data_IF_840663171861
#
_entry.id   IF_840663171861
#
_cell.length_a   1.000
_cell.length_b   1.000
_cell.length_c   1.000
_cell.angle_alpha   90.00
_cell.angle_beta   90.00
_cell.angle_gamma   90.00
#
_symmetry.space_group_name_H-M   'P 1'
#
loop_
_entity.id
_entity.type
_entity.pdbx_description
1 polymer ?
#
# COMPACT_ATOMS: atom_id res chain seq x y z
N UNK A 1 13.74 -42.24 -15.17
CA UNK A 1 13.35 -40.80 -15.91
C UNK A 1 13.34 -39.57 -14.88
N UNK A 2 14.32 -38.81 -15.46
CA UNK A 2 15.12 -37.86 -14.13
C UNK A 2 14.32 -36.49 -14.75
N UNK A 3 13.68 -35.77 -13.17
CA UNK A 3 13.16 -34.64 -13.17
C UNK A 3 13.79 -33.72 -12.81
N UNK A 4 14.09 -32.98 -14.20
CA UNK A 4 15.35 -31.77 -13.98
C UNK A 4 14.21 -30.71 -13.37
N UNK A 5 15.33 -30.71 -11.77
CA UNK A 5 15.47 -29.27 -10.66
C UNK A 5 15.52 -28.21 -11.35
N UNK A 6 14.33 -27.38 -12.02
CA UNK A 6 14.70 -25.67 -12.97
C UNK A 6 15.23 -25.11 -11.88
N UNK A 7 16.01 -24.35 -11.72
CA UNK A 7 17.06 -23.49 -10.62
C UNK A 7 15.62 -22.26 -10.74
N UNK A 8 15.53 -22.02 -9.37
CA UNK A 8 15.20 -20.61 -8.92
C UNK A 8 15.86 -19.37 -9.50
N UNK A 9 14.82 -18.74 -10.47
CA UNK A 9 15.04 -17.47 -11.11
C UNK A 9 15.29 -16.54 -9.61
N UNK A 10 16.32 -16.74 -9.13
CA UNK A 10 16.47 -15.46 -8.07
C UNK A 10 17.35 -14.13 -8.88
N UNK A 11 16.17 -13.27 -9.10
CA UNK A 11 16.63 -11.90 -9.13
C UNK A 11 17.23 -11.54 -7.47
N UNK A 12 18.73 -11.47 -8.18
CA UNK A 12 20.01 -11.14 -7.78
C UNK A 12 19.21 -9.08 -7.23
N UNK A 13 18.79 -8.87 -6.75
CA UNK A 13 18.45 -7.87 -5.85
C UNK A 13 19.26 -8.12 -4.55
N UNK A 14 20.70 -7.88 -4.03
CA UNK A 14 20.37 -8.09 -3.08
C UNK A 14 19.56 -6.90 -1.75
N UNK A 15 18.73 -7.34 -1.26
CA UNK A 15 18.02 -7.06 -0.25
C UNK A 15 18.63 -8.12 0.75
N UNK A 16 19.82 -7.79 1.48
CA UNK A 16 20.38 -8.05 2.59
C UNK A 16 19.68 -7.84 3.87
N UNK A 17 19.51 -8.63 4.67
CA UNK A 17 18.59 -8.39 5.87
C UNK A 17 19.61 -8.81 7.32
N UNK A 18 19.49 -7.34 7.50
CA UNK A 18 20.21 -8.03 9.43
C UNK A 18 19.48 -8.61 9.98
N UNK A 19 20.88 -9.74 10.55
CA UNK A 19 20.06 -10.70 11.28
C UNK A 19 20.10 -10.25 13.26
N UNK A 20 18.81 -9.32 13.63
CA UNK A 20 18.77 -9.52 14.85
C UNK A 20 18.12 -10.16 15.35
N UNK A 21 17.97 -11.32 16.03
CA UNK A 21 17.03 -12.26 16.87
C UNK A 21 17.25 -12.07 18.21
N UNK A 22 16.19 -10.83 18.41
CA UNK A 22 16.20 -10.18 19.93
C UNK A 22 14.92 -9.45 20.13
N UNK A 23 13.48 -10.41 19.97
CA UNK A 23 11.85 -9.27 20.06
C UNK A 23 11.35 -10.67 20.77
N UNK A 24 11.55 -11.02 21.50
CA UNK A 24 10.41 -12.12 22.44
C UNK A 24 10.24 -12.29 23.89
N UNK A 25 10.89 -10.73 24.04
CA UNK A 25 10.62 -10.01 25.68
C UNK A 25 10.32 -9.27 26.06
N UNK A 26 9.90 -8.07 25.35
CA UNK A 26 9.46 -7.06 25.81
C UNK A 26 7.78 -6.56 26.08
N UNK A 27 6.44 -7.66 25.61
CA UNK A 27 5.40 -7.03 25.79
C UNK A 27 4.67 -8.79 26.94
N UNK A 28 4.82 -8.71 28.03
CA UNK A 28 4.51 -9.43 29.02
C UNK A 28 4.39 -8.80 30.28
N UNK A 29 3.36 -7.41 30.56
CA UNK A 29 2.95 -7.16 31.43
C UNK A 29 1.27 -6.45 31.80
N UNK A 30 1.03 -6.76 32.81
CA UNK A 30 -0.92 -6.57 33.14
C UNK A 30 -0.95 -5.19 32.69
N UNK A 31 -1.93 -4.25 32.41
CA UNK A 31 -2.67 -3.32 33.44
C UNK A 31 -2.83 -2.62 33.84
N UNK A 32 -2.40 -1.88 34.56
CA UNK A 32 -3.45 -1.66 35.86
C UNK A 32 -4.96 -0.44 35.90
N UNK A 33 -5.82 -1.32 36.81
CA UNK A 33 -7.03 -0.73 36.56
C UNK A 33 -7.38 0.75 37.15
N UNK A 34 -8.24 1.66 36.42
CA UNK A 34 -8.31 3.12 37.32
C UNK A 34 -9.78 2.84 37.86
N UNK A 35 -9.78 3.38 38.50
CA UNK A 35 -11.21 3.37 39.90
C UNK A 35 -11.78 4.73 39.19
N UNK A 36 -13.16 4.62 38.49
CA UNK A 36 -13.71 6.05 38.65
C UNK A 36 -14.70 6.19 39.86
N UNK A 37 -14.59 7.48 40.50
CA UNK A 37 -15.60 7.72 41.47
C UNK A 37 -16.36 8.76 40.76
N UNK A 38 -17.73 8.72 40.96
CA UNK A 38 -18.69 9.46 40.66
C UNK A 38 -18.95 11.01 42.02
N UNK A 39 -19.54 11.81 41.54
CA UNK A 39 -20.66 12.73 42.08
C UNK A 39 -21.17 13.61 41.06
N UNK A 40 -22.69 13.83 41.60
CA UNK A 40 -23.91 14.31 41.26
C UNK A 40 -23.63 15.64 41.86
N UNK A 41 -24.28 16.57 41.47
CA UNK A 41 -24.57 17.82 42.06
C UNK A 41 -25.26 18.79 40.96
N UNK A 42 -26.74 18.61 40.78
CA UNK A 42 -27.48 19.39 40.18
C UNK A 42 -28.54 21.33 41.14
N UNK A 43 -29.11 21.76 40.74
CA UNK A 43 -28.88 22.91 39.90
C UNK A 43 -29.65 24.18 41.02
N UNK A 44 -29.26 25.32 40.51
CA UNK A 44 -30.49 26.59 41.33
C UNK A 44 -30.33 27.82 39.98
N UNK A 45 -31.22 28.81 40.06
CA UNK A 45 -31.88 29.54 39.05
C UNK A 45 -31.89 30.58 39.07
N UNK A 46 -32.22 31.52 38.27
CA UNK A 46 -32.70 32.81 37.26
C UNK A 46 -32.93 33.96 38.40
N UNK A 47 -32.88 35.17 37.89
CA UNK A 47 -33.65 35.70 37.02
C UNK A 47 -32.76 37.14 36.16
N UNK A 48 -33.35 37.01 34.62
CA UNK A 48 -34.66 37.66 33.59
C UNK A 48 -34.38 39.88 34.45
N UNK A 49 -34.03 39.94 33.06
CA UNK A 49 -34.45 41.31 32.69
C UNK A 49 -34.54 41.71 31.28
N UNK A 50 -36.01 42.25 31.06
CA UNK A 50 -35.62 42.26 29.37
C UNK A 50 -35.11 43.91 29.12
N UNK A 51 -34.64 44.31 27.58
CA UNK A 51 -35.35 45.21 26.82
C UNK A 51 -34.72 44.62 25.45
N UNK A 52 -35.92 45.14 24.61
CA UNK A 52 -35.55 45.60 23.26
C UNK A 52 -35.45 46.78 22.64
N UNK A 53 -34.84 46.13 21.29
CA UNK A 53 -34.81 47.36 19.73
C UNK A 53 -34.04 46.77 18.61
N UNK A 54 -35.06 46.29 17.31
CA UNK A 54 -33.75 46.27 16.39
C UNK A 54 -33.75 47.73 15.31
N UNK A 55 -33.69 48.14 14.25
CA UNK A 55 -32.42 47.95 13.51
C UNK A 55 -31.97 48.97 12.71
N UNK A 56 -30.89 49.31 12.37
CA UNK A 56 -30.24 50.36 11.51
C UNK A 56 -29.55 49.78 10.54
N UNK A 57 -28.89 49.64 9.54
CA UNK A 57 -27.81 49.88 8.75
C UNK A 57 -28.12 51.35 8.01
N UNK A 58 -27.01 51.95 8.12
CA UNK A 58 -26.78 52.06 6.38
C UNK A 58 -25.11 51.92 5.80
N UNK A 59 -25.26 51.47 4.66
CA UNK A 59 -23.89 51.76 3.65
C UNK A 59 -23.04 53.09 3.40
N UNK A 60 -21.71 52.32 3.11
CA UNK A 60 -21.08 53.23 2.17
C UNK A 60 -19.33 53.06 1.80
N UNK A 61 -19.29 52.00 1.08
CA UNK A 61 -17.77 52.48 0.29
C UNK A 61 -16.86 52.87 0.56
N UNK A 62 -15.56 53.07 0.15
CA UNK A 62 -14.94 52.71 -0.98
C UNK A 62 -13.15 52.21 -0.78
N UNK A 63 -12.84 51.44 -1.20
CA UNK A 63 -11.68 51.45 -2.01
C UNK A 63 -10.89 50.09 -2.31
N UNK A 64 -10.79 49.41 -3.88
CA UNK A 64 -9.76 48.37 -3.80
C UNK A 64 -8.25 48.92 -3.80
N UNK A 65 -7.23 47.72 -3.12
CA UNK A 65 -6.07 46.89 -3.94
C UNK A 65 -6.25 45.30 -4.35
N UNK A 66 -5.79 45.08 -5.36
CA UNK A 66 -5.80 43.80 -5.92
C UNK A 66 -4.16 43.42 -5.44
N UNK A 67 -3.88 42.60 -5.24
CA UNK A 67 -2.72 41.55 -5.27
C UNK A 67 -3.04 40.16 -5.04
N UNK A 68 -2.89 39.50 -6.05
CA UNK A 68 -3.00 38.18 -6.05
C UNK A 68 -1.52 37.37 -5.32
N UNK A 69 -1.59 36.20 -4.54
CA UNK A 69 0.01 35.75 -4.26
C UNK A 69 -0.35 34.41 -5.01
N UNK A 70 -0.44 33.53 -6.04
CA UNK A 70 0.51 32.53 -5.83
C UNK A 70 0.39 31.12 -5.53
N UNK A 71 0.33 30.35 -6.64
CA UNK A 71 0.00 29.19 -6.02
C UNK A 71 1.33 28.05 -5.32
N UNK A 72 1.28 27.63 -4.68
CA UNK A 72 2.41 26.75 -3.88
C UNK A 72 3.15 26.12 -4.91
N UNK A 73 4.09 26.97 -5.44
CA UNK A 73 5.29 25.34 -5.90
C UNK A 73 4.95 24.44 -5.92
N UNK A 74 5.64 23.49 -6.41
CA UNK A 74 5.66 22.58 -6.09
C UNK A 74 6.97 21.88 -5.74
N UNK A 75 7.05 21.49 -4.00
CA UNK A 75 8.07 20.98 -3.25
C UNK A 75 8.75 19.60 -3.87
N UNK A 76 10.21 20.43 -4.50
CA UNK A 76 11.45 19.25 -4.94
C UNK A 76 11.76 18.93 -3.93
N UNK A 77 11.50 17.59 -3.47
CA UNK A 77 11.95 16.66 -2.42
C UNK A 77 13.20 15.92 -3.37
N UNK A 78 14.68 16.44 -2.91
CA UNK A 78 15.47 15.76 -3.44
C UNK A 78 15.69 14.47 -2.49
N UNK A 79 14.96 13.38 -3.30
CA UNK A 79 15.51 11.92 -2.82
C UNK A 79 16.92 11.77 -2.94
N UNK A 80 17.84 11.04 -1.85
CA UNK A 80 18.97 10.91 -1.86
C UNK A 80 18.80 9.58 -2.52
N UNK A 81 20.08 9.53 -3.54
CA UNK A 81 20.19 8.23 -4.23
C UNK A 81 20.04 7.12 -3.71
N UNK A 82 21.00 6.43 -2.54
CA UNK A 82 20.92 5.57 -1.55
C UNK A 82 19.03 4.88 -1.19
N UNK A 83 17.82 5.75 -1.75
CA UNK A 83 17.02 5.76 -0.96
C UNK A 83 15.67 5.32 -1.90
N UNK A 84 16.67 5.49 -3.29
CA UNK A 84 15.56 4.93 -4.53
C UNK A 84 16.00 3.32 -4.96
N UNK A 85 14.99 3.08 -5.37
CA UNK A 85 14.85 1.40 -5.54
C UNK A 85 15.13 1.27 -6.95
N UNK A 86 15.90 1.13 -7.33
CA UNK A 86 16.70 0.92 -8.93
C UNK A 86 16.56 -0.10 -9.51
N UNK A 87 15.50 -0.57 -10.48
CA UNK A 87 15.72 -1.87 -11.50
C UNK A 87 16.68 -2.20 -11.63
N UNK A 88 17.17 -3.66 -11.78
CA UNK A 88 18.65 -4.36 -12.84
C UNK A 88 18.19 -3.58 -14.00
N UNK A 89 19.88 -3.98 -14.82
CA UNK A 89 20.28 -3.31 -15.39
C UNK A 89 19.74 -1.58 -15.75
N UNK A 90 19.92 -0.56 -15.18
CA UNK A 90 19.48 0.77 -15.42
C UNK A 90 20.50 1.17 -14.97
N UNK A 91 21.36 1.93 -15.72
CA UNK A 91 21.83 2.82 -15.48
C UNK A 91 22.08 4.18 -15.33
N UNK A 92 22.13 4.89 -13.94
CA UNK A 92 21.84 6.12 -13.01
C UNK A 92 23.00 7.44 -13.72
N UNK A 93 23.77 6.85 -14.63
CA UNK A 93 25.17 8.02 -14.46
C UNK A 93 24.78 8.54 -16.03
N UNK A 94 24.03 8.08 -16.78
CA UNK A 94 23.77 8.24 -18.29
C UNK A 94 23.24 9.96 -18.17
N UNK A 95 24.42 10.70 -18.92
CA UNK A 95 24.09 12.56 -19.09
C UNK A 95 22.34 12.12 -19.39
N UNK A 96 21.94 11.73 -20.58
CA UNK A 96 20.92 12.19 -21.50
C UNK A 96 19.71 12.45 -20.63
N UNK A 97 18.81 12.70 -19.40
CA UNK A 97 18.18 12.94 -19.16
C UNK A 97 18.32 13.49 -17.71
N UNK A 98 17.32 14.47 -16.54
CA UNK A 98 17.46 14.23 -15.16
C UNK A 98 17.19 12.91 -14.51
N UNK A 99 17.59 12.81 -13.69
CA UNK A 99 17.25 11.30 -12.69
C UNK A 99 15.70 11.66 -12.25
N UNK A 100 15.39 13.06 -12.03
CA UNK A 100 14.25 13.36 -11.53
C UNK A 100 12.95 12.76 -12.19
N UNK A 101 12.92 13.17 -13.81
CA UNK A 101 12.42 12.88 -14.28
C UNK A 101 12.20 11.29 -15.12
N UNK A 102 13.02 10.13 -14.25
CA UNK A 102 13.24 8.96 -14.39
C UNK A 102 12.25 8.26 -12.87
N UNK A 103 12.16 8.93 -11.99
CA UNK A 103 11.45 8.64 -10.82
C UNK A 103 9.94 8.80 -11.02
N UNK A 104 9.25 7.55 -10.34
CA UNK A 104 7.74 7.47 -10.68
C UNK A 104 7.28 8.79 -9.28
N UNK A 105 6.32 9.72 -9.70
CA UNK A 105 6.03 10.09 -8.98
C UNK A 105 5.15 9.85 -7.34
N UNK A 106 5.80 10.53 -6.11
CA UNK A 106 5.07 9.87 -5.25
C UNK A 106 5.28 8.49 -4.79
N UNK A 107 6.87 8.36 -5.28
CA UNK A 107 7.64 6.66 -5.22
C UNK A 107 9.05 6.81 -4.88
N UNK A 108 9.46 5.57 -4.48
CA UNK A 108 11.24 5.99 -4.79
C UNK A 108 11.64 5.31 -6.14
N UNK A 109 11.20 4.96 -7.07
CA UNK A 109 10.88 3.99 -8.06
C UNK A 109 11.84 4.26 -9.38
N UNK A 110 12.89 4.63 -9.91
CA UNK A 110 13.48 4.60 -11.22
C UNK A 110 13.06 3.59 -12.26
N UNK A 111 12.76 4.85 -13.30
CA UNK A 111 12.35 3.71 -14.62
C UNK A 111 12.96 3.16 -15.25
N UNK A 112 13.06 1.72 -16.10
CA UNK A 112 14.28 1.14 -16.29
C UNK A 112 14.24 1.41 -18.02
N UNK A 113 14.72 0.49 -18.78
CA UNK A 113 14.59 0.10 -20.02
C UNK A 113 13.36 -0.70 -19.93
N UNK A 114 13.29 -1.51 -19.16
CA UNK A 114 12.25 -2.42 -19.41
C UNK A 114 10.61 -2.15 -19.37
N UNK A 115 10.28 -0.86 -19.19
CA UNK A 115 9.34 0.22 -19.86
C UNK A 115 8.59 0.13 -21.02
N UNK A 116 7.67 -0.89 -21.28
CA UNK A 116 6.71 -1.14 -22.11
C UNK A 116 5.59 -1.68 -21.50
N UNK A 117 4.53 -1.53 -22.80
CA UNK A 117 3.29 -2.60 -22.67
C UNK A 117 2.79 -2.33 -21.31
N UNK A 118 2.35 -0.97 -20.52
CA UNK A 118 1.83 -1.27 -19.25
C UNK A 118 0.40 -0.43 -19.23
N UNK A 119 -0.05 -1.06 -20.36
CA UNK A 119 -1.47 -0.67 -20.82
C UNK A 119 -2.43 -1.08 -19.66
N UNK A 120 -3.41 -1.36 -19.52
CA UNK A 120 -4.86 -2.63 -19.57
C UNK A 120 -5.96 -2.50 -20.43
N UNK A 121 -6.12 -3.41 -21.28
CA UNK A 121 -6.91 -3.37 -22.55
C UNK A 121 -8.39 -4.09 -21.92
N UNK A 122 -7.97 -5.81 -21.63
CA UNK A 122 -8.65 -6.39 -21.50
C UNK A 122 -8.41 -6.76 -19.93
N UNK A 123 -9.45 -7.47 -19.00
CA UNK A 123 -9.12 -7.53 -17.63
C UNK A 123 -10.52 -8.79 -17.36
N UNK A 124 -9.81 -10.05 -16.70
CA UNK A 124 -11.06 -11.24 -16.99
C UNK A 124 -10.75 -11.75 -15.66
N UNK A 125 -11.78 -12.23 -14.58
CA UNK A 125 -12.07 -13.02 -13.67
C UNK A 125 -11.73 -14.69 -14.53
N UNK A 126 -10.69 -15.49 -14.31
CA UNK A 126 -10.40 -16.89 -14.20
C UNK A 126 -11.20 -17.88 -13.40
N UNK A 127 -10.46 -17.91 -12.02
CA UNK A 127 -10.80 -18.71 -10.89
C UNK A 127 -10.66 -18.16 -9.42
N UNK A 128 -11.34 -18.94 -8.81
CA UNK A 128 -10.99 -18.49 -7.64
C UNK A 128 -10.39 -20.07 -7.06
N UNK A 129 -9.61 -20.29 -6.10
CA UNK A 129 -8.58 -21.59 -6.03
C UNK A 129 -8.20 -20.92 -4.09
N UNK A 130 -8.54 -22.38 -3.64
CA UNK A 130 -8.04 -22.67 -2.18
C UNK A 130 -7.09 -23.25 -2.03
N UNK A 131 -6.47 -23.90 -2.59
CA UNK A 131 -5.25 -24.73 -2.65
C UNK A 131 -4.29 -23.37 -4.02
N UNK A 132 -2.82 -23.86 -3.71
CA UNK A 132 -1.80 -23.18 -4.59
C UNK A 132 -2.01 -24.65 -5.81
N UNK A 133 -2.32 -25.61 -5.57
CA UNK A 133 -1.76 -26.43 -6.99
C UNK A 133 -3.56 -25.91 -8.00
N UNK A 134 -4.46 -25.62 -6.99
CA UNK A 134 -5.59 -25.22 -8.12
C UNK A 134 -5.93 -23.92 -9.15
N UNK A 135 -4.60 -23.36 -8.86
CA UNK A 135 -4.30 -21.81 -9.89
C UNK A 135 -3.91 -22.21 -11.19
N UNK A 136 -4.12 -21.23 -11.81
CA UNK A 136 -4.01 -21.13 -13.54
C UNK A 136 -2.52 -22.57 -13.35
N UNK A 137 -2.26 -22.66 -14.71
CA UNK A 137 -0.80 -24.01 -14.88
C UNK A 137 -0.03 -23.41 -16.13
N UNK A 138 -0.58 -22.03 -16.66
CA UNK A 138 -0.19 -21.39 -17.97
C UNK A 138 1.55 -21.28 -18.19
N UNK A 139 1.90 -21.14 -16.76
CA UNK A 139 3.38 -20.20 -16.80
C UNK A 139 3.66 -18.70 -16.74
N UNK A 140 2.04 -18.10 -16.87
CA UNK A 140 2.10 -16.70 -17.34
C UNK A 140 2.43 -15.60 -15.86
N UNK A 141 3.06 -14.66 -16.05
CA UNK A 141 3.10 -14.04 -14.59
C UNK A 141 2.65 -13.51 -13.96
N UNK A 142 2.96 -13.23 -12.88
CA UNK A 142 1.78 -13.07 -11.19
C UNK A 142 2.69 -11.79 -10.72
N UNK A 143 1.03 -10.82 -10.13
CA UNK A 143 1.81 -9.91 -9.68
C UNK A 143 0.48 -10.16 -8.02
N UNK A 144 0.49 -10.11 -7.00
CA UNK A 144 -0.33 -10.79 -6.45
C UNK A 144 -0.29 -9.46 -5.33
N UNK A 145 -2.16 -9.15 -5.28
CA UNK A 145 -2.11 -8.13 -4.11
C UNK A 145 -2.67 -8.96 -3.04
N UNK A 146 -1.78 -8.33 -1.69
CA UNK A 146 -2.37 -8.67 -0.30
C UNK A 146 -1.97 -7.24 0.99
N UNK A 147 -2.73 -7.32 1.63
CA UNK A 147 -3.02 -6.36 2.87
C UNK A 147 -3.84 -6.86 3.99
N UNK A 148 -4.06 -5.76 4.93
CA UNK A 148 -4.80 -5.78 5.87
C UNK A 148 -5.97 -5.33 5.01
N UNK A 149 -7.48 -6.44 6.23
CA UNK A 149 -8.57 -6.54 5.82
C UNK A 149 -8.92 -5.02 5.54
N UNK A 150 -9.98 -4.28 4.70
CA UNK A 150 -10.13 -3.08 4.54
C UNK A 150 -9.18 -1.88 4.30
N UNK A 151 -8.09 -2.59 3.57
CA UNK A 151 -6.76 -1.61 3.45
C UNK A 151 -7.25 -1.10 2.29
N UNK A 152 -7.77 -1.86 1.40
CA UNK A 152 -8.32 -1.38 -0.51
C UNK A 152 -8.10 -1.99 -1.49
N UNK A 153 -7.96 -3.18 -1.26
CA UNK A 153 -7.25 -4.35 -1.74
C UNK A 153 -7.70 -4.08 -3.30
N UNK A 154 -9.26 -4.19 -3.14
CA UNK A 154 -10.11 -4.51 -4.16
C UNK A 154 -10.91 -3.45 -4.88
N UNK A 155 -10.31 -1.78 -3.76
CA UNK A 155 -10.32 -0.76 -4.76
C UNK A 155 -9.50 -0.55 -5.36
N UNK A 156 -8.51 -0.82 -4.92
CA UNK A 156 -7.42 -0.64 -5.94
C UNK A 156 -7.30 -1.73 -7.06
N UNK A 157 -7.06 -2.93 -6.88
CA UNK A 157 -7.81 -4.04 -8.35
C UNK A 157 -8.39 -3.20 -9.22
N UNK A 158 -9.62 -2.88 -9.06
CA UNK A 158 -10.54 -2.26 -10.20
C UNK A 158 -9.88 -0.92 -10.73
N UNK A 159 -9.62 0.04 -9.87
CA UNK A 159 -8.63 1.15 -10.12
C UNK A 159 -7.95 1.09 -11.25
N UNK A 160 -6.93 -0.22 -11.23
CA UNK A 160 -5.97 -0.03 -12.00
C UNK A 160 -6.68 -1.02 -13.33
N UNK A 161 -7.17 -1.54 -13.37
CA UNK A 161 -8.55 -2.37 -14.46
C UNK A 161 -9.44 -1.85 -15.13
N UNK A 162 -9.54 -0.18 -14.29
CA UNK A 162 -10.65 0.48 -14.77
C UNK A 162 -12.19 -0.29 -15.02
N UNK A 163 -12.42 -1.35 -14.31
CA UNK A 163 -13.48 -1.92 -14.13
C UNK A 163 -14.16 -2.10 -12.73
N UNK A 164 -15.36 -1.15 -12.21
CA UNK A 164 -16.06 -0.91 -11.16
C UNK A 164 -17.09 -2.58 -10.49
N UNK A 165 -16.59 -3.28 -10.80
CA UNK A 165 -17.35 -4.16 -10.65
C UNK A 165 -16.49 -5.84 -10.99
N UNK A 166 -15.03 -5.83 -11.07
CA UNK A 166 -14.63 -6.62 -11.29
C UNK A 166 -13.98 -7.79 -10.06
N UNK A 167 -13.64 -6.82 -9.40
CA UNK A 167 -13.47 -7.52 -7.70
C UNK A 167 -14.77 -6.78 -7.01
N UNK A 168 -15.01 -7.43 -6.15
CA UNK A 168 -16.26 -7.28 -5.41
C UNK A 168 -15.73 -6.19 -3.96
N UNK A 169 -15.78 -5.61 -4.22
CA UNK A 169 -15.25 -4.55 -3.00
C UNK A 169 -16.89 -4.14 -1.93
N UNK A 170 -16.62 -4.47 -0.61
CA UNK A 170 -17.10 -4.34 0.56
C UNK A 170 -16.82 -3.90 1.70
N UNK A 171 -17.51 -3.20 2.34
CA UNK A 171 -17.00 -2.52 3.55
C UNK A 171 -17.08 -3.82 4.41
N UNK A 172 -17.88 -5.08 4.56
CA UNK A 172 -17.59 -5.91 5.69
C UNK A 172 -16.01 -7.06 5.50
N UNK A 173 -14.64 -6.59 6.31
CA UNK A 173 -13.71 -7.33 6.40
C UNK A 173 -14.21 -8.99 5.95
N UNK A 174 -12.98 -9.37 5.44
CA UNK A 174 -13.42 -11.52 5.42
C UNK A 174 -13.51 -12.13 4.26
N UNK A 175 -14.13 -11.18 3.27
CA UNK A 175 -14.90 -11.73 1.97
C UNK A 175 -13.91 -12.25 0.96
N UNK A 176 -12.98 -11.54 0.40
CA UNK A 176 -12.16 -12.91 0.10
C UNK A 176 -11.24 -13.92 1.09
N UNK A 177 -11.85 -14.80 0.92
CA UNK A 177 -11.57 -16.52 1.22
C UNK A 177 -10.32 -17.43 0.29
N UNK A 178 -9.72 -17.01 -0.60
CA UNK A 178 -9.85 -18.02 -1.73
C UNK A 178 -8.90 -16.87 -2.75
N UNK A 179 -8.04 -17.50 -3.10
CA UNK A 179 -6.81 -16.80 -4.29
C UNK A 179 -7.66 -16.44 -5.77
N UNK A 180 -7.74 -15.20 -6.46
CA UNK A 180 -8.61 -15.05 -7.21
C UNK A 180 -7.79 -14.65 -8.06
N UNK A 181 -7.69 -15.02 -9.32
CA UNK A 181 -6.77 -14.90 -10.78
C UNK A 181 -7.86 -13.92 -11.65
N UNK A 182 -7.12 -13.02 -11.62
CA UNK A 182 -7.49 -12.32 -12.75
C UNK A 182 -6.26 -11.81 -13.68
N UNK A 183 -6.98 -12.47 -15.18
CA UNK A 183 -6.13 -12.42 -16.27
C UNK A 183 -6.21 -11.05 -17.12
N UNK A 184 -4.78 -10.42 -17.41
CA UNK A 184 -4.54 -8.94 -17.98
C UNK A 184 -4.09 -9.08 -19.25
N UNK A 185 -4.79 -8.72 -20.00
CA UNK A 185 -4.57 -8.51 -21.78
C UNK A 185 -3.93 -9.98 -22.03
N UNK A 186 -4.51 -11.22 -21.64
CA UNK A 186 -3.95 -12.52 -22.20
C UNK A 186 -2.73 -12.72 -21.66
N UNK A 187 -1.77 -12.22 -21.26
CA UNK A 187 -0.42 -12.19 -21.01
C UNK A 187 0.24 -12.25 -19.50
N UNK A 188 -0.27 -11.52 -18.72
CA UNK A 188 -0.28 -11.42 -17.35
C UNK A 188 -1.36 -11.93 -16.08
N UNK A 189 -1.14 -12.19 -15.15
CA UNK A 189 -2.44 -12.02 -13.63
C UNK A 189 -1.92 -11.24 -12.78
N UNK A 190 -3.24 -10.66 -12.62
CA UNK A 190 -3.34 -10.03 -10.91
C UNK A 190 -4.05 -11.20 -10.37
N UNK A 191 -3.59 -11.01 -9.29
CA UNK A 191 -3.67 -11.97 -8.05
C UNK A 191 -4.51 -11.68 -6.62
N UNK A 192 -5.61 -11.93 -6.49
CA UNK A 192 -6.03 -10.83 -5.10
C UNK A 192 -6.11 -11.97 -4.12
N UNK A 193 -5.65 -12.09 -2.77
CA UNK A 193 -5.30 -12.79 -1.77
C UNK A 193 -5.92 -12.44 -0.91
N UNK A 194 -6.44 -13.68 0.08
CA UNK A 194 -6.96 -12.73 1.55
C UNK A 194 -5.99 -11.88 2.25
N UNK A 195 -7.02 -11.20 2.92
CA UNK A 195 -6.43 -9.94 3.69
C UNK A 195 -6.51 -10.68 5.14
N UNK A 196 -5.17 -10.45 5.69
CA UNK A 196 -4.78 -10.65 7.08
C UNK A 196 -5.17 -9.68 8.28
N UNK A 197 -5.20 -9.85 9.26
CA UNK A 197 -5.41 -9.04 10.42
C UNK A 197 -7.03 -9.21 10.52
N UNK A 198 -7.85 -9.92 9.84
CA UNK A 198 -9.33 -9.69 10.23
C UNK A 198 -9.43 -10.66 11.33
N UNK A 199 -9.64 -10.38 12.80
CA UNK A 199 -9.62 -10.43 13.52
C UNK A 199 -11.59 -11.20 13.88
N UNK A 200 -12.21 -11.23 13.07
CA UNK A 200 -13.43 -11.60 13.44
C UNK A 200 -14.03 -12.86 12.48
N UNK A 201 -12.82 -13.67 11.74
CA UNK A 201 -12.87 -14.90 11.16
C UNK A 201 -12.46 -15.92 12.32
N UNK A 202 -13.05 -17.22 12.36
CA UNK A 202 -12.86 -18.28 13.17
C UNK A 202 -11.11 -18.84 13.25
N UNK A 203 -10.54 -18.84 13.97
CA UNK A 203 -9.41 -19.48 14.21
C UNK A 203 -8.63 -20.28 13.92
N UNK A 204 -9.51 -21.19 13.11
CA UNK A 204 -8.85 -22.07 12.52
C UNK A 204 -9.28 -21.56 10.73
N UNK A 205 -10.01 -20.86 10.16
CA UNK A 205 -10.11 -20.71 8.79
C UNK A 205 -8.97 -19.38 8.50
N UNK A 206 -8.63 -18.58 9.76
CA UNK A 206 -7.22 -17.45 9.76
C UNK A 206 -5.94 -18.60 9.56
N UNK A 207 -6.10 -19.58 10.53
CA UNK A 207 -4.20 -20.44 10.27
C UNK A 207 -4.93 -21.14 8.77
N UNK A 208 -5.34 -21.78 8.54
CA UNK A 208 -6.12 -21.81 7.24
C UNK A 208 -4.88 -20.91 5.74
N UNK A 209 -5.97 -19.31 5.69
CA UNK A 209 -5.76 -18.42 5.28
C UNK A 209 -3.87 -18.10 4.97
N UNK A 210 -3.50 -18.09 6.38
CA UNK A 210 -2.49 -17.98 6.67
C UNK A 210 -1.09 -19.09 5.88
N UNK A 211 -1.71 -20.29 6.14
CA UNK A 211 -1.12 -21.54 5.44
C UNK A 211 -1.05 -21.44 3.77
N UNK A 212 -2.08 -21.55 2.87
CA UNK A 212 -2.50 -21.17 1.90
C UNK A 212 -1.37 -20.25 1.09
N UNK A 213 -1.82 -18.82 1.86
CA UNK A 213 -1.22 -17.97 0.90
C UNK A 213 0.41 -17.46 1.11
N UNK A 214 1.03 -18.60 2.14
CA UNK A 214 2.86 -18.42 2.65
C UNK A 214 2.64 -19.61 2.01
N UNK A 215 1.95 -20.53 1.36
CA UNK A 215 2.07 -21.70 0.56
C UNK A 215 2.26 -21.21 -0.86
N UNK A 216 1.49 -20.28 -1.47
CA UNK A 216 1.52 -19.82 -2.73
C UNK A 216 2.36 -18.61 -2.96
N UNK A 217 3.33 -17.83 -1.62
CA UNK A 217 4.03 -17.11 -1.90
C UNK A 217 5.45 -17.94 -1.73
N UNK A 218 5.58 -19.58 -1.56
CA UNK A 218 6.92 -19.99 -1.35
C UNK A 218 7.19 -20.84 -2.33
N UNK A 219 5.76 -21.31 -3.06
CA UNK A 219 5.91 -22.28 -4.02
C UNK A 219 6.01 -21.67 -5.86
N UNK A 220 4.91 -20.51 -5.75
CA UNK A 220 4.54 -19.97 -6.93
C UNK A 220 5.75 -19.39 -7.65
N UNK A 221 6.28 -20.27 -8.83
CA UNK A 221 7.22 -19.65 -9.54
C UNK A 221 6.72 -18.63 -10.91
N UNK A 222 5.35 -18.20 -10.85
CA UNK A 222 5.49 -17.30 -11.64
C UNK A 222 5.80 -16.09 -10.98
N UNK A 223 5.16 -16.05 -9.68
CA UNK A 223 4.92 -14.64 -9.07
C UNK A 223 6.20 -13.87 -9.08
N UNK A 224 5.96 -12.81 -10.16
CA UNK A 224 7.29 -11.89 -9.94
C UNK A 224 6.78 -10.87 -9.14
N UNK A 225 6.60 -9.97 -8.22
CA UNK A 225 6.20 -9.06 -7.20
C UNK A 225 4.95 -9.50 -6.33
N UNK A 226 4.85 -9.47 -4.98
CA UNK A 226 3.65 -9.14 -3.84
C UNK A 226 3.66 -7.79 -3.61
N UNK A 227 2.59 -7.35 -3.93
CA UNK A 227 2.17 -5.70 -3.83
C UNK A 227 1.39 -5.58 -2.39
N UNK A 228 2.34 -5.57 -1.54
CA UNK A 228 2.05 -5.49 -0.09
C UNK A 228 1.27 -3.72 0.56
N UNK A 229 -0.22 -3.95 0.35
CA UNK A 229 -1.09 -3.06 0.67
C UNK A 229 -1.27 -2.72 2.02
N UNK A 230 -0.52 -0.91 2.56
CA UNK A 230 -0.54 -0.23 3.90
C UNK A 230 -1.78 0.93 3.53
N UNK A 231 -2.47 0.92 4.85
CA UNK A 231 -3.50 2.06 4.68
C UNK A 231 -2.40 3.68 5.14
N UNK A 232 -2.46 4.26 4.45
CA UNK A 232 -1.75 5.28 4.66
C UNK A 232 -2.08 6.50 5.82
N UNK A 233 -3.48 6.38 5.84
CA UNK A 233 -4.87 7.68 6.48
C UNK A 233 -4.33 6.91 7.99
N UNK A 234 -3.43 6.02 8.65
CA UNK A 234 -3.56 5.51 9.89
C UNK A 234 -2.45 5.69 10.31
N UNK A 235 -1.77 5.01 11.36
CA UNK A 235 -0.93 5.46 11.97
C UNK A 235 -0.46 4.11 11.54
N UNK A 236 0.97 3.69 11.37
CA UNK A 236 1.98 2.22 11.43
C UNK A 236 1.61 1.49 11.95
N UNK A 237 1.17 -0.09 11.46
CA UNK A 237 0.52 -1.35 12.34
C UNK A 237 1.83 -2.60 12.38
N UNK A 238 1.96 -2.91 13.92
CA UNK A 238 3.49 -3.94 13.52
C UNK A 238 2.96 -4.84 13.17
N UNK A 239 1.52 -5.53 12.91
CA UNK A 239 1.39 -6.22 11.96
C UNK A 239 1.73 -5.98 10.55
N UNK A 240 1.69 -4.86 9.78
CA UNK A 240 2.39 -5.04 8.49
C UNK A 240 3.58 -4.71 8.35
N UNK A 241 4.16 -4.56 9.52
CA UNK A 241 5.90 -4.52 9.55
C UNK A 241 6.13 -5.72 9.62
N UNK A 242 5.20 -6.65 10.52
CA UNK A 242 6.09 -8.29 10.68
C UNK A 242 5.75 -8.97 9.24
N UNK A 243 4.22 -8.78 8.34
CA UNK A 243 4.71 -8.88 7.43
C UNK A 243 5.37 -8.92 6.43
N UNK A 244 5.79 -7.46 6.11
CA UNK A 244 6.98 -6.93 5.39
C UNK A 244 8.34 -7.58 5.65
N UNK A 245 8.43 -7.60 6.64
CA UNK A 245 10.17 -8.76 7.61
C UNK A 245 9.72 -10.05 7.19
N UNK A 246 8.24 -10.50 7.31
CA UNK A 246 8.17 -12.23 6.93
C UNK A 246 8.40 -12.26 5.36
N UNK A 247 8.17 -11.49 4.87
CA UNK A 247 8.34 -10.97 2.97
C UNK A 247 9.66 -11.33 2.56
N UNK A 248 10.45 -10.40 3.08
CA UNK A 248 11.83 -9.94 3.10
C UNK A 248 12.39 -10.90 3.07
N UNK A 249 12.69 -11.59 4.42
CA UNK A 249 13.30 -12.93 5.09
C UNK A 249 13.16 -14.10 4.56
N UNK A 250 12.10 -14.75 3.81
CA UNK A 250 11.43 -15.43 2.86
C UNK A 250 12.17 -14.88 1.18
N UNK A 251 12.73 -13.83 1.00
CA UNK A 251 13.27 -13.70 -0.49
C UNK A 251 12.44 -13.44 -1.17
N UNK A 252 10.64 -13.03 -0.53
CA UNK A 252 10.11 -12.88 -1.74
C UNK A 252 9.62 -11.74 -2.07
N UNK A 253 10.01 -11.31 -3.53
CA UNK A 253 9.76 -9.66 -4.03
C UNK A 253 8.61 -9.05 -3.90
N UNK A 254 8.68 -7.90 -2.92
CA UNK A 254 7.93 -7.30 -2.82
C UNK A 254 8.03 -5.25 -2.65
N UNK A 255 6.57 -4.94 -3.30
CA UNK A 255 6.69 -3.50 -3.48
C UNK A 255 5.36 -3.56 -2.47
N UNK A 256 5.35 -2.14 -1.84
CA UNK A 256 5.02 -1.44 -0.88
C UNK A 256 3.78 -0.41 -1.63
N UNK A 257 2.31 -0.94 -1.52
CA UNK A 257 1.69 0.04 -1.58
C UNK A 257 1.15 0.65 -0.87
N UNK A 258 1.16 2.16 -0.83
CA UNK A 258 0.44 3.26 0.14
C UNK A 258 -0.48 3.56 -0.24
N UNK A 259 -1.55 3.34 0.65
CA UNK A 259 -3.31 3.45 -0.49
C UNK A 259 -3.76 4.22 0.37
N UNK A 260 -5.24 5.14 0.36
CA UNK A 260 -5.99 5.85 0.66
C UNK A 260 -5.23 7.37 1.00
N UNK A 261 -4.49 7.69 0.46
CA UNK A 261 -3.39 9.12 0.53
C UNK A 261 -3.94 10.33 0.14
N UNK A 262 -5.58 10.14 -0.14
CA UNK A 262 -6.56 11.23 0.00
C UNK A 262 -6.91 11.57 1.14
N UNK A 263 -6.52 10.91 2.00
CA UNK A 263 -7.70 10.51 3.40
C UNK A 263 -6.47 11.43 4.35
N UNK A 264 -7.57 12.84 4.31
CA UNK A 264 -6.41 13.77 5.64
C UNK A 264 -7.37 13.56 6.73
N UNK A 265 -7.27 12.98 7.94
CA UNK A 265 -7.97 13.23 9.06
C UNK A 265 -8.17 14.72 9.62
N UNK A 266 -8.76 15.38 10.09
CA UNK A 266 -9.37 16.80 10.42
C UNK A 266 -8.33 16.89 11.68
N UNK A 267 -7.48 17.71 11.77
CA UNK A 267 -6.47 18.32 13.03
C UNK A 267 -6.99 18.16 14.08
N UNK A 268 -8.36 18.07 14.15
CA UNK A 268 -9.15 18.42 15.91
C UNK A 268 -8.77 16.55 16.16
N UNK A 269 -8.84 15.85 15.48
CA UNK A 269 -8.57 14.47 16.26
C UNK A 269 -7.06 14.01 15.82
N UNK A 270 -5.98 15.00 15.85
CA UNK A 270 -4.76 14.90 16.00
C UNK A 270 -4.19 13.37 15.06
N UNK A 271 -4.42 13.31 13.78
CA UNK A 271 -4.22 12.68 12.36
C UNK A 271 -3.10 13.42 11.58
N UNK A 272 -2.34 12.37 11.86
CA UNK A 272 -0.80 12.87 10.89
C UNK A 272 -1.39 12.61 9.00
N UNK A 273 -0.97 13.35 8.40
CA UNK A 273 -0.93 13.44 7.01
C UNK A 273 -0.07 12.18 6.46
N UNK A 274 -1.15 11.12 5.45
CA UNK A 274 -0.40 10.49 5.24
C UNK A 274 0.88 10.20 4.33
N UNK A 275 1.79 11.68 3.67
CA UNK A 275 2.68 11.32 3.58
C UNK A 275 3.30 11.60 5.29
N UNK A 276 3.18 11.89 6.45
CA UNK A 276 4.02 11.69 7.57
C UNK A 276 4.17 10.31 7.92
N UNK A 277 2.67 9.69 7.80
CA UNK A 277 2.73 8.01 8.51
C UNK A 277 3.55 7.09 7.07
N UNK A 278 3.81 7.59 5.81
CA UNK A 278 4.33 6.88 4.68
C UNK A 278 5.92 7.01 5.66
N UNK A 279 6.31 8.40 5.97
CA UNK A 279 7.99 8.46 6.38
C UNK A 279 7.89 7.48 7.75
N UNK A 280 7.13 7.59 8.67
CA UNK A 280 7.19 6.87 10.03
C UNK A 280 6.91 5.55 9.40
N UNK A 281 6.18 4.36 8.48
CA UNK A 281 6.94 3.29 8.50
C UNK A 281 8.26 2.99 7.20
N UNK A 282 8.55 4.05 6.88
CA UNK A 282 9.92 4.11 6.10
C UNK A 282 10.71 4.04 6.62
N UNK A 283 10.62 4.59 8.03
CA UNK A 283 12.11 4.89 9.10
C UNK A 283 11.94 3.37 9.98
N UNK A 284 10.58 2.98 10.10
CA UNK A 284 10.74 1.63 11.47
C UNK A 284 10.68 0.19 10.26
N UNK A 285 10.50 0.63 8.76
CA UNK A 285 10.82 -0.60 7.84
C UNK A 285 12.49 -0.75 7.48
N UNK A 286 13.17 0.47 8.02
CA UNK A 286 14.75 0.16 8.15
C UNK A 286 15.53 -0.67 8.63
N UNK A 287 15.00 -0.79 9.89
CA UNK A 287 15.64 -1.92 10.84
C UNK A 287 15.62 -3.53 10.26
N UNK A 288 14.84 -3.78 9.17
CA UNK A 288 14.25 -5.07 9.15
C UNK A 288 14.82 -5.38 7.67
N UNK A 289 15.33 -3.93 6.87
CA UNK A 289 16.15 -4.46 5.41
C UNK A 289 17.41 -2.86 5.45
N UNK A 290 18.23 -3.97 4.57
CA UNK A 290 19.73 -3.07 4.49
C UNK A 290 19.02 -1.71 2.86
N UNK A 291 18.39 -2.33 2.33
CA UNK A 291 17.85 -1.35 1.50
C UNK A 291 16.37 -0.94 1.70
N UNK A 292 16.13 0.22 1.63
CA UNK A 292 14.91 0.28 1.26
C UNK A 292 13.57 -0.30 -0.05
N UNK A 293 12.70 -0.87 0.52
CA UNK A 293 12.07 -1.90 -0.17
C UNK A 293 11.10 -0.76 -1.96
N UNK A 294 11.12 -1.10 -3.02
CA UNK A 294 10.40 0.03 -3.34
C UNK A 294 9.10 0.29 -3.25
N UNK A 295 8.52 1.65 -3.31
CA UNK A 295 7.11 1.78 -2.67
C UNK A 295 6.59 2.72 -3.69
N UNK A 296 5.20 2.88 -3.69
CA UNK A 296 4.43 3.66 -4.56
C UNK A 296 3.13 4.67 -3.34
N UNK A 297 2.67 5.81 -3.35
CA UNK A 297 1.24 6.38 -2.99
C UNK A 297 0.23 5.88 -3.98
N UNK A 298 -0.67 5.89 -3.13
CA UNK A 298 -1.73 5.74 -4.14
C UNK A 298 -3.09 6.39 -3.51
N UNK A 299 -4.21 6.24 -3.96
CA UNK A 299 -5.83 6.58 -3.95
C UNK A 299 -6.10 5.72 -5.31
N UNK A 300 -7.18 5.21 -4.83
CA UNK A 300 -8.30 4.70 -5.96
C UNK A 300 -9.34 5.52 -6.13
N UNK A 301 -9.09 6.42 -5.08
CA UNK A 301 -10.31 8.14 -5.34
C UNK A 301 -9.70 9.06 -6.53
N UNK A 302 -8.48 9.18 -6.28
CA UNK A 302 -8.07 10.18 -7.15
C UNK A 302 -7.41 9.50 -8.78
N UNK A 303 -7.59 8.26 -8.46
CA UNK A 303 -6.31 7.60 -9.15
C UNK A 303 -4.97 7.71 -9.15
N UNK A 304 -4.41 8.71 -8.13
CA UNK A 304 -2.96 9.00 -7.86
C UNK A 304 -2.05 7.51 -7.74
N UNK A 305 -0.81 7.21 -8.18
CA UNK A 305 0.14 6.21 -8.74
C UNK A 305 -0.85 4.53 -9.01
N UNK A 306 -1.46 5.20 -9.99
CA UNK A 306 -2.12 4.56 -10.97
C UNK A 306 -1.25 4.04 -11.86
N UNK A 307 -0.45 4.62 -12.36
CA UNK A 307 -0.11 5.00 -14.01
C UNK A 307 1.32 4.79 -13.47
N UNK A 308 1.92 5.22 -12.10
CA UNK A 308 3.07 4.43 -11.40
C UNK A 308 3.24 2.87 -11.42
N UNK A 309 2.11 2.43 -10.97
CA UNK A 309 2.09 1.10 -10.43
C UNK A 309 1.92 0.50 -11.91
N UNK A 310 1.21 0.84 -13.02
CA UNK A 310 1.18 0.28 -13.87
C UNK A 310 2.71 -0.21 -14.73
N UNK A 311 3.61 1.17 -14.88
CA UNK A 311 4.56 1.73 -15.27
C UNK A 311 5.44 0.62 -14.24
N UNK A 312 5.26 0.72 -13.50
CA UNK A 312 6.40 -0.72 -12.09
C UNK A 312 6.18 -1.89 -12.89
N UNK A 313 4.78 -2.43 -12.86
CA UNK A 313 4.85 -3.75 -13.12
C UNK A 313 5.25 -4.34 -14.58
N UNK A 314 4.74 -3.24 -15.35
CA UNK A 314 5.61 -3.49 -17.02
C UNK A 314 7.19 -3.70 -16.99
N UNK A 315 7.92 -3.48 -15.92
CA UNK A 315 9.40 -3.18 -16.40
C UNK A 315 9.81 -4.58 -15.31
N UNK A 316 9.45 -4.88 -14.27
CA UNK A 316 9.19 -5.70 -13.71
C UNK A 316 9.22 -7.10 -14.19
N UNK A 317 7.53 -7.40 -15.18
CA UNK A 317 7.03 -8.45 -15.73
C UNK A 317 8.30 -8.59 -17.14
N UNK A 318 8.52 -7.66 -18.02
CA UNK A 318 9.29 -7.61 -19.21
C UNK A 318 11.02 -7.79 -18.46
N UNK A 319 11.29 -7.37 -17.30
CA UNK A 319 12.75 -8.18 -16.63
C UNK A 319 12.66 -10.01 -16.93
N UNK A 320 11.09 -9.78 -16.07
CA UNK A 320 10.84 -11.30 -15.60
C UNK A 320 10.83 -12.14 -16.83
N UNK A 321 10.26 -11.54 -18.17
CA UNK A 321 10.17 -12.75 -19.19
C UNK A 321 11.06 -12.13 -19.93
N UNK A 322 12.28 -11.77 -19.63
CA UNK A 322 13.32 -11.81 -20.51
C UNK A 322 14.92 -12.47 -19.41
N UNK A 323 14.67 -12.68 -18.76
CA UNK A 323 15.90 -13.93 -17.61
C UNK A 323 14.91 -14.52 -16.73
#
# INVERSE_FOLDING_TARGET
MILSHLPRFHCHCPIFITRHSLYTQLFLSPKPKLHISFSLITPKSHPISHFSSTPTLPSQTLLQTTENPSLPEDTHIEISVEKLFVPPDTDISSETTPLSTRILKGSNIVLSKYVRDAQVVQAEFVKSSVRTEDCPSDGLPEFALVGRSNVGKSSLLNSLVRRKKLALTSKKPGKTQCINHFRINDSWYLVDLPGYGYAAAPQELRIDWHKFTKDYFLNRSTLVSVFLLIDASIPVKPIDLEYASWLGQNQIPMTLIFTKCDKRKKKKNGGKRPEENVQDFQELIRDFFQTVPPWIMTSSVTNQGRDEILLHMSQLRNYWLKH
#
